data_IF_498181369899
#
_entry.id   IF_498181369899
#
_cell.length_a   1.000
_cell.length_b   1.000
_cell.length_c   1.000
_cell.angle_alpha   90.00
_cell.angle_beta   90.00
_cell.angle_gamma   90.00
#
_symmetry.space_group_name_H-M   'P 1'
#
loop_
_entity.id
_entity.type
_entity.pdbx_description
1 polymer ?
#
# COMPACT_ATOMS: atom_id res chain seq x y z
N UNK A 1 20.19 4.06 -15.89
CA UNK A 1 19.38 3.82 -15.32
C UNK A 1 18.44 2.87 -16.06
N UNK A 2 17.52 2.13 -15.51
CA UNK A 2 16.62 0.93 -15.85
C UNK A 2 15.38 1.73 -15.94
N UNK A 3 13.92 1.30 -16.11
CA UNK A 3 12.93 1.48 -15.64
C UNK A 3 12.42 1.20 -14.54
N UNK A 4 12.45 -0.40 -13.84
CA UNK A 4 12.30 -0.37 -12.71
C UNK A 4 12.88 1.01 -11.52
N UNK A 5 14.46 0.95 -12.17
CA UNK A 5 15.51 1.57 -10.81
C UNK A 5 14.40 3.37 -10.98
N UNK A 6 14.29 3.74 -11.97
CA UNK A 6 13.58 4.97 -11.88
C UNK A 6 11.81 4.94 -11.46
N UNK A 7 11.51 4.21 -11.49
CA UNK A 7 10.05 3.88 -11.27
C UNK A 7 10.32 3.68 -8.99
N UNK A 8 10.99 3.00 -8.76
CA UNK A 8 11.66 2.33 -7.92
C UNK A 8 12.21 3.67 -6.46
N UNK A 9 13.20 4.78 -7.59
CA UNK A 9 13.38 6.21 -6.98
C UNK A 9 12.65 6.72 -6.93
N UNK A 10 11.30 7.15 -8.21
CA UNK A 10 10.00 7.73 -7.89
C UNK A 10 9.94 7.48 -5.87
N UNK A 11 9.26 5.99 -5.94
CA UNK A 11 8.64 5.81 -4.75
C UNK A 11 9.18 6.03 -3.29
N UNK A 12 10.89 5.82 -3.55
CA UNK A 12 11.29 6.05 -2.55
C UNK A 12 11.50 7.90 -2.41
N UNK A 13 11.15 8.52 -3.25
CA UNK A 13 11.44 10.07 -3.52
C UNK A 13 10.28 10.10 -2.53
N UNK A 14 8.61 10.30 -2.97
CA UNK A 14 7.59 10.10 -2.42
C UNK A 14 7.29 9.84 -0.84
N UNK A 15 8.01 8.76 -0.51
CA UNK A 15 7.99 8.13 0.75
C UNK A 15 8.96 9.36 1.61
N UNK A 16 9.87 9.30 0.98
CA UNK A 16 10.95 10.49 2.13
C UNK A 16 10.04 12.15 2.32
N UNK A 17 10.24 12.51 1.30
CA UNK A 17 9.08 13.85 1.15
C UNK A 17 7.70 13.79 2.03
N UNK A 18 7.22 12.49 1.96
CA UNK A 18 5.93 12.75 3.07
C UNK A 18 6.42 12.45 4.07
N UNK A 19 7.65 11.79 4.37
CA UNK A 19 7.95 11.70 6.34
C UNK A 19 7.57 12.80 7.09
N UNK A 20 8.41 13.89 6.54
CA UNK A 20 7.79 15.36 7.66
C UNK A 20 6.28 16.00 7.70
N UNK A 21 5.66 15.40 6.26
CA UNK A 21 4.25 15.79 6.48
C UNK A 21 3.43 15.06 7.42
N UNK A 22 4.09 13.83 7.48
CA UNK A 22 3.25 13.11 8.36
C UNK A 22 2.91 13.37 9.38
N UNK A 23 4.24 14.16 10.61
CA UNK A 23 4.36 14.23 11.84
C UNK A 23 3.35 15.29 11.85
N UNK A 24 2.54 15.94 11.10
CA UNK A 24 1.74 17.21 11.49
C UNK A 24 0.18 16.76 11.03
N UNK A 25 0.18 15.54 10.21
CA UNK A 25 -1.06 15.31 9.69
C UNK A 25 -2.02 14.77 11.01
N UNK A 26 -3.19 14.31 10.56
CA UNK A 26 -3.71 13.20 11.36
C UNK A 26 -3.18 11.57 11.46
N UNK A 27 -3.41 10.96 12.15
CA UNK A 27 -3.07 9.43 12.47
C UNK A 27 -3.67 8.75 11.28
N UNK A 28 -4.98 9.16 10.78
CA UNK A 28 -5.42 8.11 9.44
C UNK A 28 -5.17 9.07 8.12
N UNK A 29 -4.34 10.04 8.25
CA UNK A 29 -3.61 10.42 6.96
C UNK A 29 -2.51 10.19 6.77
N UNK A 30 -1.89 9.79 8.04
CA UNK A 30 -0.15 9.19 7.75
C UNK A 30 -0.75 7.45 7.25
N UNK A 31 -1.58 6.90 8.17
CA UNK A 31 -1.38 5.29 7.86
C UNK A 31 -1.99 5.49 6.29
N UNK A 32 -2.67 6.18 5.24
CA UNK A 32 -3.07 6.43 4.37
C UNK A 32 -1.78 6.21 3.42
N UNK A 33 -0.88 7.13 3.72
CA UNK A 33 0.17 7.42 3.19
C UNK A 33 1.40 6.02 2.98
N UNK A 34 0.97 5.25 4.06
CA UNK A 34 1.81 3.63 4.46
C UNK A 34 1.03 3.29 3.24
N UNK A 35 -0.23 3.03 3.06
CA UNK A 35 -0.65 2.17 2.10
C UNK A 35 -1.01 2.82 0.56
N UNK A 36 -0.68 3.88 0.56
CA UNK A 36 -0.50 4.54 -0.81
C UNK A 36 0.41 4.19 -1.30
N UNK A 37 1.69 4.53 -0.50
CA UNK A 37 3.49 3.68 -1.08
C UNK A 37 3.52 2.82 -1.32
N UNK A 38 2.97 1.53 -0.18
CA UNK A 38 2.70 0.11 -0.60
C UNK A 38 1.89 -0.21 -2.04
N UNK A 39 0.75 0.86 -2.21
CA UNK A 39 0.18 0.71 -3.61
C UNK A 39 0.72 0.92 -4.66
N UNK A 40 1.73 1.52 -4.81
CA UNK A 40 2.59 2.04 -5.65
C UNK A 40 3.84 1.25 -5.69
N UNK A 41 4.37 0.34 -4.91
CA UNK A 41 5.08 -0.65 -5.23
C UNK A 41 4.60 -2.04 -5.71
N UNK A 42 3.25 -2.55 -5.19
CA UNK A 42 2.68 -3.27 -5.89
C UNK A 42 2.63 -3.14 -7.47
N UNK A 43 2.11 -1.65 -7.90
CA UNK A 43 1.98 -1.62 -9.34
C UNK A 43 3.17 -1.97 -10.19
N UNK A 44 4.72 -1.55 -9.10
CA UNK A 44 5.79 -2.26 -9.94
C UNK A 44 6.08 -4.08 -10.42
N UNK A 45 5.25 -4.14 -9.31
CA UNK A 45 5.61 -6.01 -9.35
C UNK A 45 4.12 -6.79 -9.52
N UNK A 46 2.81 -5.78 -10.20
CA UNK A 46 1.90 -6.53 -10.27
C UNK A 46 1.61 -7.70 -11.84
N UNK A 47 2.55 -7.53 -12.50
CA UNK A 47 2.73 -8.29 -13.83
C UNK A 47 2.66 -9.59 -13.45
N UNK A 48 3.84 -10.10 -12.57
CA UNK A 48 3.90 -11.36 -11.95
C UNK A 48 3.40 -11.59 -10.81
N UNK A 49 2.67 -11.05 -10.02
CA UNK A 49 1.72 -11.41 -9.08
C UNK A 49 0.67 -10.88 -8.55
N UNK A 50 -0.34 -12.38 -8.78
CA UNK A 50 -2.10 -11.95 -8.74
C UNK A 50 -2.39 -11.27 -7.38
N UNK A 51 -1.91 -12.02 -6.70
CA UNK A 51 -2.19 -11.20 -4.94
C UNK A 51 -1.99 -9.50 -4.91
N UNK A 52 -1.08 -9.22 -5.25
CA UNK A 52 -0.30 -7.75 -5.85
C UNK A 52 -1.07 -6.91 -6.45
N UNK A 53 -1.72 -7.73 -7.38
CA UNK A 53 -2.23 -6.74 -8.26
C UNK A 53 -3.69 -7.06 -7.42
N UNK A 54 -4.49 -7.77 -7.35
CA UNK A 54 -5.77 -7.94 -6.76
C UNK A 54 -5.74 -6.77 -5.63
N UNK A 55 -4.35 -6.79 -4.90
CA UNK A 55 -4.47 -5.90 -3.66
C UNK A 55 -4.21 -4.39 -3.98
N UNK A 56 -3.81 -4.10 -5.40
CA UNK A 56 -3.46 -2.86 -5.74
C UNK A 56 -5.30 -2.23 -5.77
N UNK A 57 -5.72 -3.25 -6.59
CA UNK A 57 -7.20 -2.69 -7.33
C UNK A 57 -7.87 -2.14 -5.86
N UNK A 58 -7.93 -3.61 -5.26
CA UNK A 58 -8.92 -3.05 -4.33
C UNK A 58 -8.26 -1.73 -2.80
N UNK A 59 -7.28 -1.61 -3.02
CA UNK A 59 -6.53 0.01 -2.55
C UNK A 59 -7.46 1.26 -3.55
N UNK A 60 -6.81 0.66 -4.55
CA UNK A 60 -7.24 2.28 -5.65
C UNK A 60 -8.96 2.48 -5.39
N UNK A 61 -9.56 1.17 -5.35
CA UNK A 61 -11.64 1.15 -5.34
C UNK A 61 -11.70 2.16 -3.39
N UNK A 62 -10.90 1.78 -2.76
CA UNK A 62 -10.88 2.24 -1.03
C UNK A 62 -10.05 3.25 -1.23
N UNK A 63 -8.98 3.92 -1.19
CA UNK A 63 -8.39 5.05 -1.32
C UNK A 63 -8.91 6.42 -1.44
N UNK A 64 -10.56 6.84 -1.74
CA UNK A 64 -11.46 8.12 -1.19
C UNK A 64 -11.79 8.15 0.29
N UNK A 65 -11.84 6.34 0.67
CA UNK A 65 -12.89 6.78 1.88
C UNK A 65 -11.94 7.68 2.91
N UNK A 66 -10.63 7.52 2.78
CA UNK A 66 -9.53 8.47 4.33
C UNK A 66 -10.58 9.81 3.95
N UNK A 67 -11.02 10.53 2.79
CA UNK A 67 -11.28 12.20 2.79
C UNK A 67 -13.33 11.91 3.03
N UNK A 68 -13.69 10.82 2.79
CA UNK A 68 -15.41 10.49 2.61
C UNK A 68 -15.93 10.00 3.89
N UNK A 69 -15.28 9.01 4.54
CA UNK A 69 -15.92 8.21 5.23
C UNK A 69 -14.26 7.58 6.06
N UNK A 70 -13.98 7.79 6.94
CA UNK A 70 -13.25 7.39 8.00
C UNK A 70 -13.15 6.03 8.78
N UNK A 71 -14.68 6.01 9.26
CA UNK A 71 -14.78 5.01 9.65
C UNK A 71 -14.90 3.20 8.94
N UNK A 72 -15.68 3.79 7.47
CA UNK A 72 -15.31 2.33 6.15
C UNK A 72 -14.04 2.53 6.13
N UNK A 73 -13.13 3.19 6.13
CA UNK A 73 -11.08 3.30 5.79
C UNK A 73 -10.71 2.45 6.87
N UNK A 74 -10.78 2.55 8.21
CA UNK A 74 -10.75 1.74 9.14
C UNK A 74 -10.87 0.38 9.03
N UNK A 75 -12.42 0.19 8.96
CA UNK A 75 -12.47 -1.19 8.52
C UNK A 75 -12.41 -1.78 7.66
N UNK A 76 -11.75 -1.07 6.50
CA UNK A 76 -11.39 -1.53 5.06
C UNK A 76 -9.85 -1.88 5.53
N UNK A 77 -8.96 -1.03 6.27
CA UNK A 77 -7.67 -1.00 6.41
C UNK A 77 -7.55 -2.36 7.60
N UNK A 78 -8.51 -2.93 8.40
CA UNK A 78 -8.33 -3.59 9.36
C UNK A 78 -8.15 -5.24 8.51
N UNK A 79 -9.29 -5.34 7.55
CA UNK A 79 -9.62 -6.37 6.52
C UNK A 79 -8.30 -6.37 5.31
N UNK A 80 -7.49 -5.35 4.96
CA UNK A 80 -6.64 -5.20 4.21
C UNK A 80 -5.48 -6.01 5.08
N UNK A 81 -5.12 -5.43 6.40
CA UNK A 81 -4.22 -6.03 7.05
C UNK A 81 -4.56 -7.23 6.73
N UNK A 82 -5.57 -8.24 7.67
CA UNK A 82 -5.66 -9.71 7.73
C UNK A 82 -5.04 -10.25 6.18
N UNK A 83 -5.93 -9.61 5.30
CA UNK A 83 -5.44 -10.27 4.33
C UNK A 83 -3.91 -10.62 3.60
N UNK A 84 -3.33 -9.34 3.74
CA UNK A 84 -1.58 -9.74 3.55
C UNK A 84 -0.85 -10.50 4.80
N UNK A 85 -1.49 -10.30 6.03
CA UNK A 85 -0.95 -11.61 6.93
C UNK A 85 -1.08 -12.83 6.42
N UNK A 86 -2.40 -13.16 6.03
CA UNK A 86 -2.70 -14.45 5.64
C UNK A 86 -2.08 -14.77 4.48
N UNK A 87 -1.69 -13.63 3.28
CA UNK A 87 -0.44 -14.27 2.44
C UNK A 87 0.77 -14.56 2.93
N UNK A 88 1.16 -13.59 3.57
CA UNK A 88 2.31 -13.69 3.90
C UNK A 88 2.59 -15.34 4.65
N UNK A 89 1.87 -15.36 5.81
CA UNK A 89 1.74 -17.03 5.96
C UNK A 89 1.84 -17.89 5.20
N UNK A 90 1.04 -17.91 4.25
CA UNK A 90 0.94 -19.06 3.36
C UNK A 90 2.28 -19.17 2.32
N UNK A 91 3.24 -17.83 1.97
CA UNK A 91 3.91 -18.09 1.48
C UNK A 91 5.37 -18.48 1.59
N UNK A 92 5.66 -18.54 3.31
CA UNK A 92 6.62 -18.80 4.23
C UNK A 92 6.31 -20.35 4.45
N UNK A 93 4.60 -21.10 4.09
CA UNK A 93 4.91 -22.16 4.45
C UNK A 93 4.40 -22.87 3.34
N UNK A 94 4.74 -22.43 2.01
CA UNK A 94 5.35 -23.11 0.87
C UNK A 94 6.53 -23.03 0.44
N UNK A 95 7.39 -22.22 0.68
CA UNK A 95 8.92 -22.04 0.78
C UNK A 95 9.40 -22.81 1.75
N UNK A 96 8.55 -23.94 2.44
CA UNK A 96 9.52 -24.81 3.86
C UNK A 96 9.42 -25.94 3.60
#
# INVERSE_FOLDING_TARGET
>A
MTDDSRQLFAIITHLVTSAPTSLDETPILAAFRMVDAAGRLMALSAPDDEFLRAAHADLTDHATLVLTDQAAFREWLDEYVRRFTREALSRTASAS
#
